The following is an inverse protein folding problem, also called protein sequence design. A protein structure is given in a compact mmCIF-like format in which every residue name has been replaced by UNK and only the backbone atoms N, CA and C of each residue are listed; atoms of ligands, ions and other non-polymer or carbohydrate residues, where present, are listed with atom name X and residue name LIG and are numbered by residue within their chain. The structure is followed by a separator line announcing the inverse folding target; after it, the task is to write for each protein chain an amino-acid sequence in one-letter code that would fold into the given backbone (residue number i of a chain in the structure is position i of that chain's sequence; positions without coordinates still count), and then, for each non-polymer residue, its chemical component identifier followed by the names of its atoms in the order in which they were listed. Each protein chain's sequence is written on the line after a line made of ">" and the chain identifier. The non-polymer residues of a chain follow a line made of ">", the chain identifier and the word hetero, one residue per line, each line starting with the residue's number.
data_IF_673318199023
#
_entry.id   IF_673318199023
#
_cell.length_a   1.000
_cell.length_b   1.000
_cell.length_c   1.000
_cell.angle_alpha   90.00
_cell.angle_beta   90.00
_cell.angle_gamma   90.00
#
_symmetry.space_group_name_H-M   'P 1'
#
loop_
_entity.id
_entity.type
_entity.pdbx_description
1 polymer ?
#
# COMPACT_ATOMS: atom_id res chain seq x y z
N UNK A 1 6.21 -11.93 -7.37
CA UNK A 1 5.77 -10.53 -8.73
C UNK A 1 4.66 -11.56 -9.72
N UNK A 2 4.28 -11.31 -10.12
CA UNK A 2 2.81 -12.16 -11.52
C UNK A 2 2.58 -11.22 -12.21
N UNK A 3 2.80 -11.46 -13.73
CA UNK A 3 2.16 -11.13 -14.60
C UNK A 3 1.25 -11.77 -15.50
N UNK A 4 -0.50 -10.97 -15.54
CA UNK A 4 -0.98 -11.69 -15.76
C UNK A 4 -2.05 -10.91 -17.16
N UNK A 5 -2.88 -11.41 -17.98
CA UNK A 5 -3.34 -10.41 -19.70
C UNK A 5 -4.74 -10.55 -18.93
N UNK A 6 -4.94 -9.52 -18.80
CA UNK A 6 -6.82 -8.83 -19.01
C UNK A 6 -7.17 -9.51 -20.08
N UNK A 7 -7.62 -10.54 -20.43
CA UNK A 7 -8.57 -11.46 -21.72
C UNK A 7 -9.41 -10.23 -22.78
N UNK A 8 -10.30 -9.15 -21.89
CA UNK A 8 -11.40 -8.28 -22.92
C UNK A 8 -10.08 -7.22 -23.87
N UNK A 9 -9.20 -6.68 -22.94
CA UNK A 9 -8.63 -5.55 -23.62
C UNK A 9 -7.12 -6.12 -24.22
N UNK A 10 -6.67 -7.42 -23.95
CA UNK A 10 -5.41 -8.01 -23.85
C UNK A 10 -4.40 -7.44 -23.61
N UNK A 11 -4.45 -6.22 -22.33
CA UNK A 11 -3.48 -5.88 -21.41
C UNK A 11 -2.48 -6.45 -20.40
N UNK A 12 -1.48 -6.79 -20.49
CA UNK A 12 -0.49 -7.09 -19.78
C UNK A 12 -0.50 -6.31 -18.70
N UNK A 13 -1.05 -7.19 -17.04
CA UNK A 13 -1.06 -6.67 -16.16
C UNK A 13 0.05 -6.74 -15.22
N UNK A 14 1.59 -6.21 -14.30
CA UNK A 14 2.58 -6.52 -13.56
C UNK A 14 1.90 -6.40 -12.15
N UNK A 15 1.47 -7.45 -11.24
CA UNK A 15 1.44 -7.52 -10.25
C UNK A 15 2.70 -7.59 -9.05
N UNK A 16 2.52 -6.70 -8.14
CA UNK A 16 3.62 -6.79 -7.34
C UNK A 16 3.45 -6.69 -5.74
N UNK A 17 3.27 -7.52 -5.11
CA UNK A 17 3.42 -7.83 -3.90
C UNK A 17 4.71 -7.74 -3.26
N UNK A 18 4.60 -6.89 -2.06
CA UNK A 18 6.07 -6.88 -1.20
C UNK A 18 5.58 -6.50 0.60
N UNK A 19 6.73 -6.67 1.61
CA UNK A 19 6.39 -6.60 3.08
C UNK A 19 7.79 -6.33 3.08
N UNK A 20 7.62 -5.04 3.54
CA UNK A 20 9.36 -4.18 3.61
C UNK A 20 9.74 -3.94 5.11
N UNK A 21 11.31 -3.75 5.32
CA UNK A 21 11.50 -3.79 6.45
C UNK A 21 10.40 -3.35 7.48
N UNK A 22 10.30 -4.63 8.45
CA UNK A 22 9.28 -3.71 10.16
C UNK A 22 10.17 -2.91 11.04
N UNK A 23 9.66 -2.39 11.84
CA UNK A 23 10.12 -1.64 12.91
C UNK A 23 10.74 -0.20 12.66
N UNK A 24 10.53 0.45 13.57
CA UNK A 24 10.25 1.85 13.31
C UNK A 24 12.07 2.62 12.79
N UNK A 25 13.14 1.76 13.73
CA UNK A 25 14.72 2.21 13.19
C UNK A 25 14.97 1.73 11.51
N UNK A 26 14.02 1.31 10.82
CA UNK A 26 14.42 0.81 9.39
C UNK A 26 14.25 1.51 8.52
N UNK A 27 14.20 2.74 8.43
CA UNK A 27 13.37 3.80 7.44
C UNK A 27 14.25 3.87 6.15
N UNK A 28 15.77 3.85 6.41
CA UNK A 28 16.79 3.37 5.11
C UNK A 28 16.88 1.89 4.72
N UNK A 29 16.82 0.96 5.56
CA UNK A 29 16.77 -0.51 4.33
C UNK A 29 15.34 -0.27 3.68
N UNK A 30 13.79 -0.07 4.04
CA UNK A 30 12.67 0.31 3.76
C UNK A 30 13.18 1.23 2.31
N UNK A 31 13.74 2.55 2.43
CA UNK A 31 14.39 3.17 1.69
C UNK A 31 14.71 2.03 -0.05
N UNK A 32 16.16 1.79 0.61
CA UNK A 32 16.86 0.79 -0.51
C UNK A 32 16.10 -0.18 -0.84
N UNK A 33 15.52 -0.98 -0.07
CA UNK A 33 14.58 -1.75 -0.77
C UNK A 33 13.39 -1.42 -1.93
N UNK A 34 12.60 -0.16 -1.48
CA UNK A 34 11.46 0.20 -2.57
C UNK A 34 12.62 0.62 -3.99
N UNK A 35 13.84 1.20 -3.29
CA UNK A 35 14.85 1.83 -4.91
C UNK A 35 15.21 0.57 -6.08
N UNK A 36 15.38 -0.82 -4.45
CA UNK A 36 15.78 -2.20 -5.57
C UNK A 36 14.17 -1.99 -6.34
N UNK A 37 13.07 -2.52 -5.91
CA UNK A 37 11.80 -2.52 -6.26
C UNK A 37 11.92 -1.83 -7.94
N UNK A 38 11.75 -0.94 -7.74
CA UNK A 38 11.63 0.35 -8.35
C UNK A 38 13.00 0.20 -9.52
N UNK A 39 14.01 0.01 -9.63
CA UNK A 39 14.88 -0.58 -10.33
C UNK A 39 14.51 -1.43 -11.24
N UNK A 40 14.73 -2.63 -10.33
CA UNK A 40 13.79 -3.51 -11.37
C UNK A 40 12.93 -3.48 -12.28
N UNK A 41 11.85 -2.75 -12.01
CA UNK A 41 10.81 -2.25 -12.71
C UNK A 41 11.27 -1.61 -13.42
N UNK A 42 12.01 -0.99 -13.99
CA UNK A 42 12.25 0.22 -14.33
C UNK A 42 13.38 -0.55 -15.58
N UNK A 43 14.13 -1.56 -15.49
CA UNK A 43 15.16 -2.11 -15.98
C UNK A 43 14.70 -3.01 -16.64
N UNK A 44 13.41 -4.02 -16.17
CA UNK A 44 12.54 -5.03 -17.09
C UNK A 44 10.86 -4.53 -17.78
N UNK A 45 10.76 -3.37 -17.31
CA UNK A 45 9.93 -3.18 -17.98
C UNK A 45 9.74 -1.66 -18.68
N UNK A 46 8.84 -1.24 -19.86
CA UNK A 46 8.84 0.01 -19.97
C UNK A 46 8.04 0.85 -19.24
N UNK A 47 8.05 2.55 -19.21
CA UNK A 47 7.63 3.37 -18.50
C UNK A 47 6.01 3.09 -18.68
N UNK A 48 5.93 2.68 -19.84
CA UNK A 48 3.94 2.61 -20.28
C UNK A 48 3.57 1.42 -19.74
N UNK A 49 4.62 0.56 -19.11
CA UNK A 49 3.47 -0.60 -18.66
C UNK A 49 2.44 -0.51 -17.33
N UNK A 50 1.65 -1.10 -17.33
CA UNK A 50 0.55 -1.30 -16.46
C UNK A 50 1.20 -2.16 -15.51
N UNK A 51 1.48 -1.34 -14.15
CA UNK A 51 1.87 -1.86 -12.85
C UNK A 51 0.99 -1.58 -11.57
N UNK A 52 1.09 -2.52 -10.90
CA UNK A 52 0.45 -2.40 -9.66
C UNK A 52 1.63 -2.70 -8.48
N UNK A 53 1.50 -2.14 -7.45
CA UNK A 53 2.47 -2.67 -6.19
C UNK A 53 1.44 -2.40 -5.09
N UNK A 54 1.49 -3.62 -4.31
CA UNK A 54 0.62 -3.66 -2.96
C UNK A 54 1.67 -4.52 -1.69
N UNK A 55 0.90 -4.01 -0.87
CA UNK A 55 1.78 -4.97 0.46
C UNK A 55 1.83 -3.71 1.68
N UNK A 56 2.31 -4.26 2.69
CA UNK A 56 3.15 -3.65 3.74
C UNK A 56 4.11 -2.83 3.38
N UNK A 57 4.41 -1.77 3.84
CA UNK A 57 5.32 -1.29 3.59
C UNK A 57 6.48 -1.17 4.56
N UNK A 58 5.10 -0.93 5.93
CA UNK A 58 5.73 -0.80 7.46
C UNK A 58 6.24 0.74 7.47
N UNK A 59 6.15 1.74 6.49
CA UNK A 59 6.34 2.72 6.96
C UNK A 59 5.41 4.02 6.27
N UNK A 60 5.59 5.29 6.94
CA UNK A 60 4.25 5.85 6.77
C UNK A 60 4.50 7.25 5.81
N UNK A 61 3.90 7.91 5.22
CA UNK A 61 4.04 9.06 3.99
C UNK A 61 5.11 10.33 4.14
N UNK A 62 5.77 10.34 5.28
CA UNK A 62 6.61 10.92 5.82
C UNK A 62 8.53 10.25 5.31
N UNK A 63 8.18 8.81 5.29
CA UNK A 63 9.22 8.30 5.45
C UNK A 63 9.99 8.02 3.59
N UNK A 64 11.10 8.12 3.79
CA UNK A 64 12.10 8.51 2.11
C UNK A 64 11.52 7.35 0.90
N UNK A 65 10.62 5.74 1.80
CA UNK A 65 10.67 5.20 0.66
C UNK A 65 9.20 5.54 -0.16
N UNK A 66 8.61 6.31 0.51
CA UNK A 66 7.44 6.40 -0.01
C UNK A 66 7.44 7.93 -1.43
N UNK A 67 8.55 8.50 -1.48
CA UNK A 67 9.33 9.50 -1.93
C UNK A 67 9.87 8.59 -3.38
N UNK A 68 10.48 7.58 -3.12
CA UNK A 68 11.37 6.81 -3.52
C UNK A 68 10.05 6.04 -4.66
N UNK A 69 9.02 5.75 -4.17
CA UNK A 69 7.95 4.98 -4.97
C UNK A 69 7.13 6.35 -6.15
N UNK A 70 7.05 7.12 -5.28
CA UNK A 70 6.10 8.62 -6.19
C UNK A 70 6.95 8.75 -7.02
N UNK A 71 8.30 9.17 -6.86
CA UNK A 71 9.24 9.84 -8.14
C UNK A 71 9.39 9.01 -9.29
N UNK A 72 9.18 7.72 -8.99
CA UNK A 72 9.04 6.95 -10.15
C UNK A 72 7.65 5.98 -10.80
N UNK A 73 6.93 7.38 -10.62
CA UNK A 73 5.78 7.71 -11.47
C UNK A 73 4.75 6.82 -11.14
N UNK A 74 4.83 6.23 -9.43
CA UNK A 74 3.80 5.56 -8.79
C UNK A 74 2.87 6.38 -8.31
N UNK A 75 1.41 6.29 -8.18
CA UNK A 75 0.71 7.06 -7.55
C UNK A 75 -0.35 5.72 -6.73
N UNK A 76 -0.46 6.28 -5.18
CA UNK A 76 -1.04 5.49 -4.27
C UNK A 76 -2.99 5.81 -4.39
N UNK A 77 -3.60 4.54 -4.48
CA UNK A 77 -5.19 4.70 -4.94
C UNK A 77 -5.98 5.19 -3.86
N UNK A 78 -5.80 4.69 -3.03
CA UNK A 78 -6.25 5.58 -1.41
C UNK A 78 -6.06 7.05 -2.01
N UNK A 79 -5.22 7.72 -1.72
CA UNK A 79 -5.26 8.28 -2.06
C UNK A 79 -5.48 9.46 -3.03
N UNK A 80 -5.48 8.83 -4.37
CA UNK A 80 -5.90 9.55 -5.08
C UNK A 80 -7.76 9.16 -4.90
N UNK A 81 -8.79 8.44 -4.86
CA UNK A 81 -9.75 8.48 -4.61
C UNK A 81 -10.62 9.14 -3.08
N UNK A 82 -9.80 9.33 -1.99
CA UNK A 82 -9.45 9.99 -1.01
C UNK A 82 -9.30 11.96 -1.09
N UNK A 83 -9.36 12.35 -2.45
CA UNK A 83 -8.75 13.62 -2.34
C UNK A 83 -7.64 14.34 -2.15
N UNK A 84 -6.49 13.40 -2.59
CA UNK A 84 -5.12 13.73 -2.06
C UNK A 84 -4.52 12.94 -0.66
N UNK A 85 -5.46 12.89 -0.08
CA UNK A 85 -5.34 12.04 1.33
C UNK A 85 -5.57 10.61 1.17
N UNK A 86 -3.71 9.86 1.85
CA UNK A 86 -4.16 8.85 2.55
C UNK A 86 -5.09 8.49 3.46
N UNK A 87 -5.24 7.13 3.53
CA UNK A 87 -6.39 7.00 4.78
C UNK A 87 -5.80 7.13 6.20
N UNK A 88 -6.47 7.41 6.86
CA UNK A 88 -6.35 7.63 8.54
C UNK A 88 -5.74 6.88 9.01
N UNK A 89 -5.94 5.26 9.17
CA UNK A 89 -4.93 4.33 9.72
C UNK A 89 -5.23 2.91 8.53
N UNK A 90 -4.18 2.21 8.52
CA UNK A 90 -4.22 0.88 7.93
C UNK A 90 -3.97 -0.35 8.79
N UNK A 91 -3.63 0.07 10.25
CA UNK A 91 -3.54 -1.32 10.81
C UNK A 91 -3.91 0.04 12.45
N UNK A 92 -4.62 -0.96 13.66
CA UNK A 92 -4.54 -0.56 14.55
C UNK A 92 -4.45 -1.58 15.68
N UNK A 93 -3.60 -1.26 16.54
CA UNK A 93 -3.24 -2.32 17.52
C UNK A 93 -2.72 -1.58 18.46
N UNK A 94 -3.08 -2.74 19.80
CA UNK A 94 -2.17 -2.20 21.57
C UNK A 94 -1.12 -3.32 21.75
N UNK A 95 -0.47 -2.68 21.84
CA UNK A 95 0.82 -3.75 22.12
C UNK A 95 1.28 -3.39 23.64
N UNK A 96 1.28 -4.58 24.48
CA UNK A 96 2.41 -4.44 25.73
C UNK A 96 3.82 -4.43 24.99
N UNK A 97 4.87 -3.44 25.72
CA UNK A 97 5.76 -3.34 26.21
C UNK A 97 6.57 -3.15 27.36
N UNK A 98 7.20 -4.01 28.01
CA UNK A 98 7.43 -3.78 29.65
C UNK A 98 6.46 -3.31 30.53
N UNK A 99 5.38 -4.26 29.98
CA UNK A 99 4.07 -3.45 31.17
C UNK A 99 3.18 -2.47 31.02
N UNK A 100 3.69 -1.31 29.88
CA UNK A 100 3.27 -0.67 29.23
C UNK A 100 2.67 -1.01 27.93
N UNK A 101 1.24 -0.28 28.14
CA UNK A 101 0.61 -0.46 26.73
C UNK A 101 0.83 0.95 25.47
N UNK A 102 1.38 0.35 24.40
CA UNK A 102 1.33 1.56 23.45
C UNK A 102 0.43 0.98 22.18
N UNK A 103 -0.36 1.93 21.99
CA UNK A 103 -0.99 1.92 20.56
C UNK A 103 -0.37 2.63 19.64
N UNK A 104 -0.76 1.93 18.42
CA UNK A 104 0.28 1.48 17.39
C UNK A 104 -1.28 2.13 15.98
N UNK A 105 -1.45 2.93 15.65
CA UNK A 105 -2.01 3.42 15.00
C UNK A 105 -1.30 4.17 13.71
N UNK A 106 -1.52 3.12 12.64
CA UNK A 106 -0.48 3.86 11.49
C UNK A 106 -1.34 3.35 9.81
N UNK A 107 -0.52 4.12 9.46
CA UNK A 107 -1.04 3.89 7.42
C UNK A 107 0.19 3.41 7.09
N UNK A 108 0.82 2.01 7.28
CA UNK A 108 1.38 1.34 6.47
C UNK A 108 1.24 0.44 5.21
N UNK A 109 0.20 0.10 4.82
CA UNK A 109 -0.13 -0.61 3.70
C UNK A 109 -0.71 0.16 2.79
N UNK A 110 -0.48 -0.08 1.35
CA UNK A 110 -0.19 0.66 -0.08
C UNK A 110 -1.36 -0.19 -0.28
N UNK A 111 -1.54 0.33 -1.90
CA UNK A 111 -1.53 0.09 -3.39
C UNK A 111 -1.55 1.00 -4.18
N UNK A 112 -0.21 0.88 -4.99
CA UNK A 112 0.30 1.71 -5.83
C UNK A 112 0.38 1.33 -7.54
N UNK A 113 -0.23 2.40 -8.52
CA UNK A 113 0.15 2.09 -10.14
C UNK A 113 0.45 2.77 -10.27
N UNK A 114 0.99 2.48 -11.87
CA UNK A 114 1.43 3.51 -12.77
C UNK A 114 -0.36 4.47 -13.48
N UNK A 115 -0.24 5.51 -12.78
CA UNK A 115 -1.22 6.42 -12.95
C UNK A 115 -1.62 6.43 -15.07
N UNK A 116 -0.46 6.14 -15.72
CA UNK A 116 -1.13 6.21 -17.16
C UNK A 116 -1.76 4.90 -17.44
N UNK A 117 -1.66 3.53 -16.96
CA UNK A 117 -2.54 2.60 -17.59
C UNK A 117 -4.01 2.32 -16.60
N UNK A 118 -4.13 3.17 -15.33
CA UNK A 118 -5.02 2.51 -14.49
C UNK A 118 -5.86 4.74 -13.94
N UNK A 119 -6.84 3.90 -13.53
CA UNK A 119 -7.79 5.25 -12.80
C UNK A 119 -8.95 4.40 -11.48
N UNK A 120 -8.19 4.45 -10.60
CA UNK A 120 -8.78 4.03 -9.62
C UNK A 120 -10.12 4.51 -9.62
N UNK A 121 -11.35 4.09 -9.55
CA UNK A 121 -12.50 4.10 -9.47
C UNK A 121 -13.57 4.67 -7.80
N UNK A 122 -12.81 3.27 -7.12
CA UNK A 122 -13.83 2.95 -5.85
C UNK A 122 -12.72 2.30 -5.45
N UNK A 123 -12.14 2.25 -3.76
CA UNK A 123 -12.07 1.81 -2.67
C UNK A 123 -13.23 1.52 -1.73
N UNK A 124 -12.30 0.55 -1.28
CA UNK A 124 -13.19 -0.10 0.34
C UNK A 124 -13.01 0.92 1.10
N UNK A 125 -13.96 1.27 1.67
CA UNK A 125 -14.40 2.37 2.42
C UNK A 125 -13.81 1.60 4.10
N UNK A 126 -12.76 1.69 4.40
CA UNK A 126 -12.23 1.30 5.99
C UNK A 126 -12.88 1.63 7.14
N UNK A 127 -13.36 0.96 7.99
CA UNK A 127 -14.10 0.77 9.56
C UNK A 127 -13.19 2.42 10.05
N UNK A 128 -13.80 3.07 10.83
CA UNK A 128 -13.51 4.05 11.84
C UNK A 128 -12.97 3.57 13.06
N UNK A 129 -12.45 4.30 14.18
CA UNK A 129 -12.42 3.76 15.56
C UNK A 129 -13.48 3.21 16.23
N UNK A 130 -14.55 4.04 15.96
CA UNK A 130 -15.75 3.17 16.62
C UNK A 130 -16.54 2.30 15.96
N UNK A 131 -16.53 2.08 14.82
CA UNK A 131 -16.80 0.60 14.11
C UNK A 131 -15.68 -0.71 14.11
N UNK A 132 -14.40 0.01 14.74
CA UNK A 132 -13.81 -1.49 15.55
C UNK A 132 -13.64 -1.48 16.90
N UNK A 133 -14.44 -0.09 17.57
CA UNK A 133 -13.98 -1.07 19.40
C UNK A 133 -13.02 -0.32 19.63
N UNK A 134 -12.94 -0.30 20.82
CA UNK A 134 -11.89 0.60 21.73
C UNK A 134 -10.27 -0.76 22.03
N UNK A 135 -10.89 -1.95 21.54
CA UNK A 135 -9.73 -3.05 21.95
C UNK A 135 -8.76 -2.89 20.62
N UNK A 136 -9.41 -2.17 19.57
CA UNK A 136 -8.35 -1.79 18.30
C UNK A 136 -8.64 -3.12 17.59
N UNK A 137 -7.81 -3.73 16.66
CA UNK A 137 -7.33 -5.32 16.38
C UNK A 137 -6.18 -6.17 16.54
N UNK A 138 -6.17 -7.32 16.06
CA UNK A 138 -7.74 -8.34 15.79
C UNK A 138 -8.13 -7.99 16.44
N UNK A 139 -9.62 -8.50 16.12
CA UNK A 139 -10.61 -8.55 17.11
C UNK A 139 -11.37 -10.28 16.67
N UNK A 140 -12.55 -10.27 17.53
CA UNK A 140 -13.91 -11.78 17.38
C UNK A 140 -14.26 -11.08 16.26
N UNK A 141 -14.40 -10.19 15.39
CA UNK A 141 -15.09 -9.72 14.17
C UNK A 141 -13.95 -9.62 13.27
N UNK A 142 -12.61 -9.45 13.55
CA UNK A 142 -11.59 -8.99 12.23
C UNK A 142 -9.70 -9.56 12.57
N UNK A 143 -9.86 -10.65 11.68
CA UNK A 143 -8.68 -11.86 12.24
C UNK A 143 -7.39 -11.04 11.88
N UNK A 144 -6.96 -10.05 11.61
CA UNK A 144 -5.53 -9.35 11.41
C UNK A 144 -5.77 -8.19 11.92
N UNK A 145 -4.60 -7.36 12.42
CA UNK A 145 -3.97 -6.42 12.53
C UNK A 145 -4.60 -5.22 11.71
N UNK A 146 -4.05 -5.55 10.33
CA UNK A 146 -4.29 -4.93 9.04
C UNK A 146 -5.47 -4.71 8.61
N UNK A 147 -6.17 -3.65 8.44
CA UNK A 147 -7.48 -3.56 7.34
C UNK A 147 -7.09 -4.34 5.98
N UNK A 148 -8.16 -4.99 5.32
CA UNK A 148 -7.64 -4.53 4.25
C UNK A 148 -8.26 -3.73 3.24
N UNK A 149 -7.56 -3.70 2.09
CA UNK A 149 -7.02 -2.39 1.04
C UNK A 149 -8.17 -3.04 -0.12
N UNK A 150 -8.63 -2.54 -0.65
CA UNK A 150 -9.59 -2.95 -1.99
C UNK A 150 -9.59 -1.66 -2.90
N UNK A 151 -9.31 -1.79 -4.45
CA UNK A 151 -9.52 -0.52 -4.94
C UNK A 151 -10.39 -1.36 -6.55
N UNK A 152 -11.19 -0.64 -6.95
CA UNK A 152 -11.07 -0.99 -8.60
C UNK A 152 -10.66 0.21 -9.43
N UNK A 153 -10.13 -0.27 -10.29
CA UNK A 153 -9.09 0.04 -11.24
C UNK A 153 -10.19 -0.16 -13.08
N UNK A 154 -9.98 1.31 -13.52
CA UNK A 154 -10.27 1.27 -14.83
C UNK A 154 -9.26 1.08 -15.39
N UNK A 155 -8.82 -0.06 -16.77
CA UNK A 155 -8.47 -0.09 -17.36
C UNK A 155 -7.75 1.00 -18.44
N UNK A 156 -7.09 1.65 -18.35
CA UNK A 156 -6.57 3.00 -19.96
C UNK A 156 -6.06 1.95 -20.65
N UNK A 157 -6.57 2.15 -22.12
CA UNK A 157 -5.90 1.06 -23.45
C UNK A 157 -4.08 1.33 -23.91
#
# INVERSE_FOLDING_TARGET
>A
MLQLRHKPSSTNIIFVGTHLKAKKPFENIRSNQAKAIVQYLSEHYSTRAHIIISGDFNGETDEPFYDVIRKAGFSSAYRKVLNDKEPLFTTWKFREHNGIEEEQCRTIDYIFYKPEGFVPIAILKLPSKEDIGSNGLPSNEYPSDHLALETIFNINP
#
